data_IF_284690061176
#
_entry.id   IF_284690061176
#
_cell.length_a   1.000
_cell.length_b   1.000
_cell.length_c   1.000
_cell.angle_alpha   90.00
_cell.angle_beta   90.00
_cell.angle_gamma   90.00
#
_symmetry.space_group_name_H-M   'P 1'
#
loop_
_entity.id
_entity.type
_entity.pdbx_description
1 polymer ?
#
# COMPACT_ATOMS: atom_id res chain seq x y z
N UNK A 1 -2.37 -12.72 -1.73
CA UNK A 1 -2.82 -11.83 -3.12
C UNK A 1 -3.60 -10.84 -2.65
N UNK A 2 -4.04 -10.08 -1.53
CA UNK A 2 -4.52 -9.11 -1.31
C UNK A 2 -4.06 -7.90 -2.20
N UNK A 3 -3.34 -7.11 -1.93
CA UNK A 3 -2.31 -6.42 -2.12
C UNK A 3 -1.87 -6.41 -3.93
N UNK A 4 -2.31 -7.35 -4.41
CA UNK A 4 -1.95 -7.72 -5.83
C UNK A 4 -3.19 -6.95 -6.13
N UNK A 5 -4.50 -7.58 -5.77
CA UNK A 5 -5.86 -7.18 -6.31
C UNK A 5 -6.04 -5.12 -6.00
N UNK A 6 -5.49 -4.60 -5.02
CA UNK A 6 -5.58 -3.81 -4.52
C UNK A 6 -4.56 -2.61 -5.24
N UNK A 7 -3.96 -3.58 -6.20
CA UNK A 7 -2.43 -3.01 -7.44
C UNK A 7 -1.61 -2.52 -6.61
N UNK A 8 -1.26 -2.17 -5.26
CA UNK A 8 -0.25 -1.31 -4.53
C UNK A 8 1.03 -2.18 -4.20
N UNK A 9 1.33 -3.37 -4.40
CA UNK A 9 2.44 -4.15 -4.49
C UNK A 9 2.80 -4.97 -5.74
N UNK A 10 3.48 -4.85 -6.97
CA UNK A 10 4.48 -6.21 -7.58
C UNK A 10 5.12 -6.97 -6.78
N UNK A 11 4.77 -8.01 -6.76
CA UNK A 11 5.15 -9.65 -6.39
C UNK A 11 6.67 -9.98 -6.35
N UNK A 12 6.63 -9.70 -8.44
CA UNK A 12 7.70 -10.23 -9.02
C UNK A 12 8.79 -9.44 -8.80
N UNK A 13 8.52 -7.90 -8.49
CA UNK A 13 10.00 -7.13 -8.24
C UNK A 13 10.17 -7.03 -6.15
N UNK A 14 8.95 -7.03 -5.77
CA UNK A 14 9.17 -7.47 -4.21
C UNK A 14 10.02 -8.57 -4.26
N UNK A 15 9.80 -10.02 -4.24
CA UNK A 15 10.34 -10.94 -4.56
C UNK A 15 12.13 -11.05 -4.87
N UNK A 16 12.51 -10.40 -5.50
CA UNK A 16 13.93 -10.06 -5.59
C UNK A 16 14.23 -9.07 -4.66
N UNK A 17 13.69 -7.93 -4.47
CA UNK A 17 14.31 -7.03 -3.21
C UNK A 17 14.50 -7.61 -1.67
N UNK A 18 13.74 -8.59 -1.71
CA UNK A 18 13.29 -8.59 -0.55
C UNK A 18 14.04 -10.04 -0.39
N UNK A 19 14.43 -11.15 -1.01
CA UNK A 19 15.19 -12.41 -1.06
C UNK A 19 16.49 -12.25 -0.56
N UNK A 20 17.07 -13.03 0.80
CA UNK A 20 18.23 -12.72 1.33
C UNK A 20 19.00 -14.31 0.97
N UNK A 21 20.13 -14.06 0.96
CA UNK A 21 20.87 -14.99 0.76
C UNK A 21 21.00 -16.00 1.99
N UNK A 22 20.60 -17.51 2.02
CA UNK A 22 20.47 -18.35 3.33
C UNK A 22 21.28 -18.39 3.87
N UNK A 23 22.42 -18.38 3.69
CA UNK A 23 24.17 -18.24 4.43
C UNK A 23 24.20 -17.04 5.48
N UNK A 24 23.58 -15.98 5.10
CA UNK A 24 23.61 -14.80 6.00
C UNK A 24 22.61 -14.97 7.00
N UNK A 25 21.76 -16.04 7.06
CA UNK A 25 21.09 -16.52 8.20
C UNK A 25 19.54 -15.18 8.80
N UNK A 26 19.89 -14.70 9.58
CA UNK A 26 19.05 -13.54 10.29
C UNK A 26 19.04 -12.06 9.98
N UNK A 27 20.33 -12.13 9.07
CA UNK A 27 20.87 -10.83 8.76
C UNK A 27 19.48 -9.61 7.83
N UNK A 28 18.96 -8.88 8.15
CA UNK A 28 18.09 -8.13 7.64
C UNK A 28 18.29 -7.70 6.70
N UNK A 29 17.73 -7.82 5.48
CA UNK A 29 18.16 -6.74 3.86
C UNK A 29 17.04 -5.49 3.81
N UNK A 30 17.64 -4.52 4.44
CA UNK A 30 17.20 -2.99 4.28
C UNK A 30 16.54 -2.84 3.37
N UNK A 31 15.91 -2.36 3.15
CA UNK A 31 15.02 -1.38 1.52
C UNK A 31 14.37 -0.13 2.37
N UNK A 32 15.35 0.76 1.61
CA UNK A 32 14.74 2.20 1.25
C UNK A 32 13.49 2.39 0.62
N UNK A 33 12.32 2.32 0.97
CA UNK A 33 10.95 2.26 0.33
C UNK A 33 10.61 3.95 0.40
N UNK A 34 10.49 4.15 -1.06
CA UNK A 34 9.81 5.98 -1.22
C UNK A 34 8.08 5.47 -1.46
N UNK A 35 7.54 6.55 -1.02
CA UNK A 35 6.48 6.51 -1.56
C UNK A 35 5.88 7.85 -1.73
N UNK A 36 5.02 8.20 -3.05
CA UNK A 36 4.61 9.52 -3.33
C UNK A 36 3.14 9.22 -3.22
N UNK A 37 2.77 10.42 -2.55
CA UNK A 37 0.99 10.19 -1.97
C UNK A 37 1.00 11.81 -2.92
N UNK A 38 -0.51 12.75 -3.17
CA UNK A 38 -1.04 13.91 -4.03
C UNK A 38 -0.47 14.67 -3.16
N UNK A 39 -0.15 14.49 -1.55
CA UNK A 39 0.00 15.61 -0.71
C UNK A 39 1.52 15.47 0.44
N UNK A 40 2.03 14.37 0.20
CA UNK A 40 2.61 13.92 0.82
C UNK A 40 3.80 12.91 0.49
N UNK A 41 5.41 13.02 0.79
CA UNK A 41 6.50 11.83 0.65
C UNK A 41 6.67 11.07 1.95
N UNK A 42 6.61 9.44 1.53
CA UNK A 42 6.58 8.64 2.82
C UNK A 42 8.22 8.24 2.15
N UNK A 43 9.04 8.11 3.13
CA UNK A 43 10.42 7.39 3.28
C UNK A 43 10.44 6.71 4.13
N UNK A 44 10.56 5.12 3.74
CA UNK A 44 11.15 4.29 4.95
C UNK A 44 12.20 3.35 5.10
N UNK A 45 13.02 2.93 5.88
CA UNK A 45 13.62 1.94 5.90
C UNK A 45 12.88 0.61 6.63
N UNK A 46 12.97 -0.47 5.89
CA UNK A 46 12.39 -1.68 5.75
C UNK A 46 12.89 -2.50 5.99
N UNK A 47 13.06 -3.99 6.75
CA UNK A 47 13.39 -5.13 6.50
C UNK A 47 12.41 -6.07 6.57
N UNK A 48 12.32 -7.32 5.78
CA UNK A 48 11.03 -8.36 5.81
C UNK A 48 11.12 -9.15 7.09
N UNK A 49 9.86 -9.77 7.65
CA UNK A 49 10.02 -10.65 7.89
C UNK A 49 8.93 -11.83 8.07
N UNK A 50 8.71 -13.16 8.93
CA UNK A 50 7.62 -13.72 8.77
C UNK A 50 6.42 -13.54 8.64
N UNK A 51 6.15 -12.41 9.33
CA UNK A 51 5.21 -12.41 9.79
C UNK A 51 4.60 -10.72 9.27
N UNK A 52 5.56 -9.99 9.16
CA UNK A 52 5.56 -8.65 8.03
C UNK A 52 6.62 -8.19 8.02
N UNK A 53 6.31 -6.72 7.56
CA UNK A 53 7.53 -5.85 7.08
C UNK A 53 7.71 -5.33 8.42
N UNK A 54 8.87 -4.95 9.38
CA UNK A 54 9.48 -4.19 10.25
C UNK A 54 9.77 -2.97 9.51
N UNK A 55 9.27 -1.79 10.27
CA UNK A 55 9.64 -0.14 9.95
C UNK A 55 11.08 0.26 10.99
N UNK A 56 12.30 0.10 10.27
CA UNK A 56 12.95 0.65 11.40
C UNK A 56 13.24 1.98 11.42
N UNK A 57 12.63 2.86 10.78
CA UNK A 57 13.00 4.84 10.51
C UNK A 57 11.67 5.11 9.66
N UNK A 58 10.66 6.03 9.71
CA UNK A 58 10.44 6.71 8.94
C UNK A 58 10.28 8.39 9.13
N UNK A 59 10.11 9.09 8.13
CA UNK A 59 9.76 9.98 7.29
C UNK A 59 9.14 10.41 6.36
N UNK A 60 8.45 11.86 6.81
CA UNK A 60 7.24 12.45 6.28
C UNK A 60 7.38 13.57 5.76
N UNK A 61 6.80 14.31 4.69
CA UNK A 61 7.08 15.59 4.06
C UNK A 61 6.19 16.23 4.79
N UNK A 62 5.18 16.05 5.41
CA UNK A 62 4.41 16.79 6.49
C UNK A 62 4.73 16.90 7.89
N UNK A 63 5.79 16.46 8.07
CA UNK A 63 6.76 17.07 9.23
C UNK A 63 7.92 17.92 9.25
N UNK A 64 8.66 18.05 7.67
CA UNK A 64 8.98 19.27 7.16
C UNK A 64 8.77 20.67 7.13
N UNK A 65 7.81 21.08 7.75
CA UNK A 65 7.48 22.49 8.30
C UNK A 65 7.81 22.86 9.94
N UNK A 66 8.30 21.52 10.59
CA UNK A 66 8.60 21.84 11.82
C UNK A 66 10.46 22.55 11.35
N UNK A 67 10.74 22.39 10.36
CA UNK A 67 12.16 22.92 9.74
C UNK A 67 11.83 23.89 9.30
N UNK A 68 11.05 24.60 8.89
CA UNK A 68 10.84 25.67 8.16
C UNK A 68 10.10 25.40 6.55
N UNK A 69 10.00 24.19 6.30
CA UNK A 69 9.67 23.83 4.91
C UNK A 69 8.19 24.05 4.73
N UNK A 70 7.20 25.17 4.59
CA UNK A 70 5.75 25.28 4.84
C UNK A 70 5.29 24.93 3.99
N UNK A 71 5.66 25.05 2.40
CA UNK A 71 4.74 24.58 1.39
C UNK A 71 5.71 23.80 0.52
N UNK A 72 5.55 23.57 -0.56
CA UNK A 72 5.75 22.55 -1.48
C UNK A 72 5.99 21.46 -1.41
N UNK A 73 5.39 20.72 -0.23
CA UNK A 73 6.17 19.32 -0.07
C UNK A 73 6.11 17.92 -0.89
N UNK A 74 5.69 18.05 -1.79
CA UNK A 74 5.58 17.02 -2.88
C UNK A 74 6.53 17.17 -4.27
N UNK A 75 7.36 18.68 -4.09
CA UNK A 75 8.57 18.78 -4.94
C UNK A 75 9.74 17.46 -4.99
N UNK A 76 10.71 18.17 -6.13
CA UNK A 76 11.81 17.32 -6.27
C UNK A 76 13.04 17.51 -4.56
N UNK A 77 12.91 18.79 -3.89
CA UNK A 77 13.40 19.70 -2.95
C UNK A 77 12.62 18.57 -1.53
N UNK A 78 11.58 19.20 -1.90
CA UNK A 78 10.76 18.05 -0.38
C UNK A 78 11.38 16.92 -0.51
N UNK A 79 11.54 16.19 -1.38
CA UNK A 79 11.90 14.69 -1.59
C UNK A 79 12.99 14.49 -1.30
N UNK A 80 14.03 15.36 -1.65
CA UNK A 80 15.40 15.27 -1.26
C UNK A 80 15.37 15.32 0.14
N UNK A 81 14.92 16.44 0.53
CA UNK A 81 14.63 16.84 2.90
C UNK A 81 13.96 15.55 3.04
N UNK A 82 12.89 15.02 2.67
CA UNK A 82 12.73 13.94 3.53
C UNK A 82 13.74 12.71 3.47
N UNK A 83 14.60 12.46 2.49
CA UNK A 83 15.13 11.49 2.37
C UNK A 83 16.58 11.73 3.84
N UNK A 84 16.74 12.94 3.43
CA UNK A 84 17.98 13.16 4.24
C UNK A 84 17.70 13.53 5.82
N UNK A 85 16.16 13.57 6.17
CA UNK A 85 15.58 13.22 7.41
C UNK A 85 15.57 12.17 7.83
N UNK A 86 15.69 11.12 6.87
CA UNK A 86 15.47 9.89 7.42
C UNK A 86 16.58 9.45 7.09
N UNK A 87 17.64 10.03 6.66
CA UNK A 87 19.09 9.23 6.47
C UNK A 87 19.86 9.36 8.16
N UNK A 88 19.82 10.75 8.48
CA UNK A 88 20.03 11.53 9.84
C UNK A 88 19.35 10.62 10.98
N UNK A 89 18.00 10.08 10.69
CA UNK A 89 17.23 9.65 11.93
C UNK A 89 17.92 8.40 11.94
N UNK A 90 18.03 7.57 11.05
CA UNK A 90 18.31 6.14 10.79
C UNK A 90 20.11 6.15 11.22
N UNK A 91 21.22 6.95 11.23
CA UNK A 91 22.06 7.21 11.30
C UNK A 91 22.10 7.06 12.79
N UNK A 92 21.41 8.24 13.21
CA UNK A 92 21.33 8.68 15.00
C UNK A 92 20.80 7.75 15.66
N UNK A 93 19.84 6.96 15.19
CA UNK A 93 19.71 5.32 15.68
C UNK A 93 19.88 4.53 15.94
N UNK A 94 21.08 4.64 14.99
CA UNK A 94 22.86 3.10 15.18
C UNK A 94 23.64 3.64 15.45
N UNK A 95 23.75 5.34 15.89
CA UNK A 95 24.76 5.68 16.59
C UNK A 95 26.53 6.02 15.86
N UNK A 96 26.02 5.99 14.30
CA UNK A 96 27.39 6.25 13.49
C UNK A 96 26.94 7.64 12.76
N UNK A 97 25.91 8.74 13.46
CA UNK A 97 25.77 9.80 12.87
C UNK A 97 27.05 10.97 12.31
N UNK A 98 28.21 10.46 13.61
CA UNK A 98 29.43 11.55 13.53
C UNK A 98 30.05 10.55 12.54
N UNK A 99 30.38 9.61 12.49
CA UNK A 99 31.51 8.40 10.85
C UNK A 99 30.77 8.99 10.01
N UNK A 100 29.18 8.86 9.66
CA UNK A 100 29.14 9.19 7.91
C UNK A 100 28.22 10.53 8.15
N UNK A 101 28.88 11.48 8.13
CA UNK A 101 28.18 12.86 7.91
C UNK A 101 27.32 13.19 6.39
N UNK A 102 27.71 12.27 6.01
CA UNK A 102 27.54 12.57 4.34
C UNK A 102 28.14 14.25 3.53
N UNK A 103 27.66 14.17 2.40
CA UNK A 103 28.13 15.70 1.71
C UNK A 103 27.48 16.84 2.22
N UNK A 104 27.26 17.78 2.94
CA UNK A 104 26.79 18.98 4.06
C UNK A 104 26.63 19.68 2.49
N UNK A 105 27.01 20.12 2.01
CA UNK A 105 27.00 21.28 1.06
C UNK A 105 25.96 21.28 -0.12
N UNK A 106 25.65 19.82 -0.11
CA UNK A 106 25.02 19.28 -1.50
C UNK A 106 24.93 19.93 -2.96
N UNK A 107 26.16 20.00 -3.47
CA UNK A 107 26.83 19.74 -4.28
C UNK A 107 26.14 19.54 -5.54
N UNK A 108 25.27 18.74 -5.35
CA UNK A 108 24.69 18.22 -6.91
C UNK A 108 25.59 16.98 -7.85
N UNK A 109 26.68 16.53 -7.10
CA UNK A 109 27.51 15.57 -7.57
C UNK A 109 27.06 14.13 -7.54
N UNK A 110 27.49 13.19 -7.77
CA UNK A 110 27.41 12.08 -7.72
C UNK A 110 27.96 11.86 -6.34
N UNK A 111 27.38 11.31 -5.20
CA UNK A 111 28.17 10.90 -3.81
C UNK A 111 27.95 9.52 -3.49
N UNK A 112 28.65 8.58 -3.10
CA UNK A 112 28.83 7.68 -2.72
C UNK A 112 29.65 7.45 -1.42
N UNK A 113 29.11 6.86 0.13
CA UNK A 113 29.71 6.90 1.42
C UNK A 113 30.79 5.76 1.02
N UNK A 114 31.81 6.03 0.96
CA UNK A 114 33.26 4.86 1.36
C UNK A 114 32.97 4.13 2.81
N UNK A 115 33.38 3.28 2.89
CA UNK A 115 33.42 2.31 4.11
C UNK A 115 34.58 3.04 4.75
N UNK A 116 34.12 3.38 5.90
CA UNK A 116 35.31 3.93 7.23
C UNK A 116 36.05 3.05 7.46
N UNK A 117 36.92 2.95 8.94
CA UNK A 117 37.86 1.79 9.35
C UNK A 117 37.40 0.60 10.18
N UNK A 118 36.34 1.46 10.91
CA UNK A 118 35.44 0.98 11.84
C UNK A 118 34.68 0.31 11.51
N UNK A 119 33.34 0.85 11.38
CA UNK A 119 31.89 0.01 10.93
C UNK A 119 31.52 0.84 9.50
N UNK A 120 31.15 -0.13 8.91
CA UNK A 120 30.46 -0.04 7.67
C UNK A 120 29.39 0.47 7.38
N UNK A 121 29.31 1.66 5.95
CA UNK A 121 28.28 1.98 6.29
C UNK A 121 26.65 1.42 5.93
N UNK A 122 26.03 2.34 6.71
CA UNK A 122 24.44 1.56 6.34
C UNK A 122 23.98 1.71 5.53
N UNK A 123 23.91 0.17 4.73
CA UNK A 123 23.50 -0.45 3.25
C UNK A 123 21.90 -0.62 3.12
N UNK A 124 21.06 0.45 2.34
CA UNK A 124 19.84 -0.08 2.11
C UNK A 124 19.38 -0.24 0.10
N UNK A 125 18.99 -0.83 -0.02
CA UNK A 125 18.45 -0.88 -1.06
C UNK A 125 17.01 0.07 -1.65
N UNK A 126 17.11 0.73 -2.49
CA UNK A 126 15.95 1.24 -3.11
C UNK A 126 15.01 0.82 -3.88
N UNK A 127 13.41 0.81 -3.04
CA UNK A 127 12.44 0.42 -3.47
C UNK A 127 11.50 1.45 -3.82
N UNK A 128 11.18 1.66 -5.24
CA UNK A 128 10.35 2.46 -6.08
C UNK A 128 8.90 2.05 -6.09
N UNK A 129 8.51 1.16 -5.92
CA UNK A 129 7.29 0.17 -6.06
C UNK A 129 7.01 0.08 -7.43
N UNK A 130 6.01 0.45 -7.63
CA UNK A 130 5.23 0.41 -9.06
C UNK A 130 5.53 1.97 -9.94
N UNK A 131 6.23 2.63 -9.18
CA UNK A 131 6.48 3.58 -9.84
C UNK A 131 7.25 3.39 -11.53
N UNK A 132 7.32 4.11 -12.28
CA UNK A 132 8.15 3.97 -13.25
C UNK A 132 9.92 4.65 -12.64
N UNK A 133 10.84 4.20 -13.20
CA UNK A 133 12.31 4.86 -12.73
C UNK A 133 12.41 5.30 -14.13
N UNK A 134 11.79 6.84 -14.38
CA UNK A 134 12.05 7.71 -15.57
C UNK A 134 13.28 8.59 -14.80
N UNK A 135 14.40 9.41 -15.97
CA UNK A 135 15.24 10.26 -15.32
C UNK A 135 14.54 11.10 -14.81
N UNK A 136 15.12 11.84 -13.86
CA UNK A 136 14.55 13.19 -12.80
C UNK A 136 13.32 12.88 -12.03
N UNK A 137 12.99 11.81 -12.02
CA UNK A 137 11.73 10.92 -11.21
C UNK A 137 11.87 11.43 -9.63
N UNK A 138 11.21 12.37 -9.09
CA UNK A 138 11.27 12.72 -7.68
C UNK A 138 11.85 11.90 -6.54
N UNK A 139 11.20 10.59 -6.68
CA UNK A 139 12.26 9.53 -5.73
C UNK A 139 13.33 9.30 -6.13
N UNK A 140 14.25 9.87 -6.74
CA UNK A 140 15.35 9.70 -6.91
C UNK A 140 15.91 11.29 -6.05
N UNK A 141 14.77 12.01 -6.13
CA UNK A 141 15.47 13.17 -4.96
C UNK A 141 15.43 12.79 -3.65
N UNK A 142 14.33 11.92 -3.15
CA UNK A 142 14.55 11.22 -2.18
C UNK A 142 16.13 10.26 -2.06
N UNK A 143 16.37 9.05 -2.87
CA UNK A 143 17.48 8.68 -2.98
C UNK A 143 18.88 9.78 -2.81
N UNK A 144 18.73 10.63 -3.64
CA UNK A 144 19.76 11.54 -3.30
C UNK A 144 20.03 12.47 -1.68
N UNK A 145 19.05 12.87 -1.34
CA UNK A 145 19.08 13.24 -0.12
C UNK A 145 19.53 11.86 1.12
N UNK A 146 19.55 11.14 1.13
CA UNK A 146 19.41 9.71 1.50
C UNK A 146 20.99 9.70 1.39
N UNK A 147 21.58 9.70 0.23
CA UNK A 147 22.87 9.51 0.27
C UNK A 147 23.61 10.60 0.36
N UNK A 148 23.44 11.73 0.22
CA UNK A 148 24.24 12.93 1.27
C UNK A 148 24.27 13.30 2.40
N UNK A 149 22.67 11.89 2.89
CA UNK A 149 22.42 12.19 4.40
C UNK A 149 23.20 11.17 5.21
N UNK A 150 24.48 10.26 4.49
CA UNK A 150 25.32 9.07 4.81
C UNK A 150 24.74 7.82 4.90
N UNK A 151 23.55 7.47 3.96
CA UNK A 151 23.15 6.11 3.56
C UNK A 151 23.72 5.47 2.46
N UNK A 152 24.26 4.16 2.54
CA UNK A 152 25.00 3.51 1.73
C UNK A 152 23.84 3.03 0.96
N UNK A 153 23.52 3.57 -0.42
CA UNK A 153 22.44 2.91 -1.19
C UNK A 153 22.77 2.67 -2.39
N UNK A 154 23.44 1.44 -3.14
CA UNK A 154 23.85 1.34 -4.08
C UNK A 154 22.81 2.12 -5.58
N UNK A 155 23.80 2.40 -6.22
CA UNK A 155 23.14 3.84 -7.24
C UNK A 155 23.60 3.48 -8.79
N UNK A 156 23.00 4.77 -10.05
CA UNK A 156 23.86 5.57 -10.45
C UNK A 156 23.18 6.44 -10.93
N UNK A 157 24.06 7.44 -11.53
CA UNK A 157 23.90 8.94 -11.83
C UNK A 157 22.71 8.99 -12.79
N UNK A 158 22.39 7.74 -13.68
CA UNK A 158 21.70 8.07 -14.83
C UNK A 158 19.97 8.43 -14.85
N UNK A 159 20.10 8.26 -13.47
CA UNK A 159 18.30 8.87 -13.16
C UNK A 159 18.22 9.87 -12.33
N UNK A 160 19.28 10.74 -12.00
CA UNK A 160 18.75 11.81 -11.15
C UNK A 160 18.21 12.90 -12.30
N UNK A 161 18.10 14.04 -12.11
CA UNK A 161 17.91 15.15 -12.17
C UNK A 161 18.99 15.74 -13.45
N UNK A 162 18.98 16.45 -14.65
CA UNK A 162 20.12 16.87 -15.01
C UNK A 162 20.90 15.92 -15.63
N UNK A 163 20.59 14.57 -16.18
CA UNK A 163 21.00 13.72 -16.61
C UNK A 163 20.83 13.66 -17.67
N UNK A 164 21.88 14.30 -19.00
CA UNK A 164 21.21 14.19 -20.28
C UNK A 164 22.03 12.91 -21.09
N UNK A 165 20.80 12.28 -21.71
CA UNK A 165 20.96 11.24 -22.80
C UNK A 165 21.65 12.02 -24.09
N UNK A 166 23.35 11.64 -24.09
CA UNK A 166 24.07 12.37 -25.10
C UNK A 166 23.59 10.98 -26.31
N UNK A 167 24.22 11.60 -27.50
CA UNK A 167 24.12 10.37 -28.99
C UNK A 167 24.78 9.34 -28.30
N UNK A 168 25.80 9.38 -27.79
CA UNK A 168 26.83 8.33 -27.59
C UNK A 168 27.17 7.93 -25.82
N UNK A 169 27.57 7.05 -25.51
CA UNK A 169 27.69 6.46 -23.48
C UNK A 169 28.88 7.37 -23.16
N UNK A 170 29.91 8.22 -24.22
CA UNK A 170 30.59 9.19 -22.94
C UNK A 170 30.30 10.65 -23.10
N UNK A 171 29.42 10.74 -23.64
CA UNK A 171 28.71 12.16 -23.80
C UNK A 171 27.18 12.49 -22.82
N UNK A 172 27.16 10.95 -22.22
CA UNK A 172 25.80 10.88 -21.25
C UNK A 172 26.51 11.72 -19.92
N UNK A 173 26.71 12.05 -19.21
CA UNK A 173 27.42 12.69 -18.15
C UNK A 173 25.83 13.62 -17.19
N UNK A 174 25.83 13.25 -15.68
CA UNK A 174 25.17 14.33 -14.89
C UNK A 174 25.71 16.04 -15.46
N UNK A 175 24.99 16.40 -15.36
CA UNK A 175 25.61 17.87 -14.93
C UNK A 175 25.09 18.58 -13.69
N UNK A 176 26.07 18.78 -12.73
CA UNK A 176 26.31 18.81 -11.68
C UNK A 176 25.24 19.48 -10.91
N UNK A 177 25.21 21.09 -11.95
CA UNK A 177 25.15 22.51 -11.73
C UNK A 177 23.28 22.59 -11.96
N UNK A 178 22.77 21.69 -13.25
CA UNK A 178 21.53 21.19 -13.24
C UNK A 178 20.55 20.38 -12.11
N UNK A 179 21.68 19.29 -11.62
CA UNK A 179 20.74 18.92 -10.73
C UNK A 179 20.61 19.20 -8.70
N UNK A 180 21.94 20.11 -9.11
CA UNK A 180 21.73 21.24 -7.73
C UNK A 180 20.17 22.43 -7.89
N UNK A 181 20.26 22.80 -9.07
CA UNK A 181 19.04 23.33 -9.26
C UNK A 181 17.71 22.74 -9.11
N UNK A 182 17.90 21.58 -8.92
CA UNK A 182 16.66 20.80 -8.64
C UNK A 182 16.72 20.18 -7.53
N UNK A 183 18.13 20.35 -6.62
CA UNK A 183 18.08 20.02 -4.99
C UNK A 183 17.35 21.32 -4.45
N UNK A 184 17.34 22.00 -5.22
CA UNK A 184 17.18 23.60 -4.23
C UNK A 184 16.05 24.43 -4.28
N UNK A 185 15.01 23.85 -5.38
CA UNK A 185 13.65 24.17 -6.02
C UNK A 185 14.21 25.12 -7.29
N UNK A 186 15.02 25.39 -7.38
CA UNK A 186 15.12 26.49 -8.80
C UNK A 186 14.39 26.10 -9.66
N UNK A 187 13.55 25.20 -10.19
CA UNK A 187 12.81 24.86 -11.23
C UNK A 187 11.41 25.01 -10.94
N UNK A 188 11.04 24.94 -9.42
CA UNK A 188 9.95 25.16 -9.15
C UNK A 188 8.90 26.20 -9.31
N UNK A 189 9.41 27.37 -9.28
CA UNK A 189 8.82 29.10 -9.95
C UNK A 189 8.88 30.07 -11.14
N UNK A 190 9.40 29.05 -12.34
CA UNK A 190 9.99 28.96 -13.58
C UNK A 190 7.97 29.18 -14.42
N UNK A 191 6.84 30.19 -14.10
CA UNK A 191 6.24 30.15 -14.81
C UNK A 191 6.05 31.69 -15.52
N UNK A 192 6.18 31.70 -16.68
CA UNK A 192 6.39 32.94 -17.23
C UNK A 192 4.61 33.37 -17.52
N UNK A 193 3.79 32.83 -16.82
CA UNK A 193 2.44 33.39 -17.03
C UNK A 193 1.92 34.02 -15.82
N UNK A 194 1.67 35.10 -15.16
CA UNK A 194 1.20 35.54 -14.28
C UNK A 194 -0.15 35.12 -13.80
N UNK A 195 -1.04 34.95 -14.43
CA UNK A 195 -2.23 34.18 -13.91
C UNK A 195 -1.82 33.03 -13.41
N UNK A 196 -1.56 31.98 -14.16
CA UNK A 196 -1.28 30.58 -13.45
C UNK A 196 -0.23 30.89 -12.95
N UNK A 197 0.97 31.48 -12.41
CA UNK A 197 1.56 32.05 -10.98
C UNK A 197 0.57 32.43 -9.56
N UNK A 198 -0.28 32.94 -10.14
CA UNK A 198 -0.59 33.30 -9.03
C UNK A 198 -2.11 32.02 -8.48
N UNK A 199 -2.58 30.90 -9.38
CA UNK A 199 -3.69 30.25 -9.37
C UNK A 199 -2.31 28.89 -8.78
N UNK A 200 -1.32 28.79 -8.92
CA UNK A 200 -0.47 27.32 -8.74
C UNK A 200 0.50 27.44 -7.37
N UNK A 201 0.68 28.97 -7.39
CA UNK A 201 1.17 29.65 -6.34
C UNK A 201 1.06 30.32 -5.18
N UNK A 202 -0.65 29.91 -5.02
CA UNK A 202 -0.87 31.18 -4.24
C UNK A 202 -0.46 31.14 -3.14
N UNK A 203 -0.08 29.73 -2.24
CA UNK A 203 0.32 29.74 -0.85
C UNK A 203 1.67 29.91 -0.68
N UNK A 204 2.78 30.04 -1.81
CA UNK A 204 3.75 30.98 -1.85
C UNK A 204 4.03 32.52 -1.21
N UNK A 205 2.96 33.21 -2.26
CA UNK A 205 2.30 34.15 -2.27
C UNK A 205 2.33 35.04 -0.70
N UNK A 206 0.74 33.68 -0.46
CA UNK A 206 0.13 34.26 0.86
C UNK A 206 1.25 34.08 2.22
N UNK A 207 2.77 33.18 2.18
CA UNK A 207 3.77 33.24 3.19
C UNK A 207 4.94 33.86 2.72
N UNK A 208 4.30 34.73 1.42
CA UNK A 208 5.84 35.98 1.00
C UNK A 208 7.39 34.89 0.69
N UNK A 209 6.90 33.60 0.15
CA UNK A 209 8.33 33.18 -0.43
C UNK A 209 8.98 33.06 -1.74
N UNK A 210 9.63 34.18 -2.18
CA UNK A 210 9.74 34.70 -3.21
C UNK A 210 11.03 33.32 -3.94
N UNK A 211 11.13 33.24 -5.51
CA UNK A 211 12.31 32.36 -6.28
C UNK A 211 13.35 32.71 -5.61
N UNK A 212 14.29 34.00 -5.57
CA UNK A 212 15.49 34.05 -5.14
C UNK A 212 15.53 33.93 -4.05
N UNK A 213 14.56 33.53 -3.22
CA UNK A 213 14.83 33.18 -1.43
C UNK A 213 14.86 31.51 -1.56
N UNK A 214 14.75 30.82 -2.24
CA UNK A 214 14.35 28.77 -2.06
C UNK A 214 15.38 28.39 -1.81
N UNK A 215 16.49 28.75 -2.63
CA UNK A 215 17.50 28.17 -2.23
C UNK A 215 18.35 28.47 -0.61
N UNK A 216 17.88 29.91 -0.38
CA UNK A 216 18.46 29.89 1.51
C UNK A 216 17.64 29.55 2.54
N UNK A 217 15.98 28.85 1.97
CA UNK A 217 15.25 28.44 2.11
C UNK A 217 15.75 26.74 2.88
N UNK A 218 15.80 26.34 1.71
CA UNK A 218 16.03 25.07 1.97
C UNK A 218 17.36 24.85 2.56
N UNK A 219 18.73 25.34 2.01
CA UNK A 219 19.85 25.45 3.16
C UNK A 219 19.55 25.43 4.51
N UNK A 220 18.42 26.70 4.80
CA UNK A 220 18.12 26.37 6.40
C UNK A 220 17.54 25.18 7.06
N UNK A 221 16.46 24.90 5.95
CA UNK A 221 15.99 23.86 5.91
C UNK A 221 16.93 22.37 6.37
N UNK A 222 17.82 22.11 5.54
CA UNK A 222 18.84 21.39 5.57
C UNK A 222 19.55 21.19 6.86
N UNK A 223 20.21 22.43 7.26
CA UNK A 223 20.79 22.46 8.57
C UNK A 223 19.70 22.12 9.98
N UNK A 224 18.77 22.55 9.61
CA UNK A 224 18.10 22.21 10.96
C UNK A 224 17.39 20.94 11.22
N UNK A 225 17.31 19.97 9.64
CA UNK A 225 17.14 18.72 9.79
C UNK A 225 18.29 17.89 10.31
N UNK A 226 19.86 18.44 9.69
CA UNK A 226 20.95 17.84 10.71
C UNK A 226 21.46 17.89 11.99
N UNK A 227 20.46 19.35 12.49
CA UNK A 227 21.02 19.67 13.75
C UNK A 227 20.02 19.01 14.69
N UNK A 228 18.52 18.39 14.14
CA UNK A 228 17.71 17.55 14.92
C UNK A 228 17.10 16.85 14.20
N UNK A 229 17.36 15.74 13.66
CA UNK A 229 16.75 14.51 13.11
C UNK A 229 15.78 14.09 13.57
N UNK A 230 15.15 14.27 14.99
CA UNK A 230 14.26 13.04 15.71
C UNK A 230 12.95 13.49 15.63
N UNK A 231 11.95 12.11 15.95
CA UNK A 231 11.13 12.24 15.51
C UNK A 231 10.12 12.63 16.92
N UNK A 232 9.34 13.51 16.88
CA UNK A 232 8.44 13.84 17.88
C UNK A 232 7.32 13.72 17.78
N UNK A 233 7.05 12.47 18.50
CA UNK A 233 5.65 12.02 19.05
C UNK A 233 4.41 12.53 19.45
N UNK A 234 2.96 12.53 19.04
CA UNK A 234 2.03 12.88 19.12
C UNK A 234 1.21 12.99 20.39
N UNK A 235 1.26 14.01 21.27
CA UNK A 235 0.42 13.16 23.02
C UNK A 235 -1.08 13.54 22.43
N UNK A 236 -1.12 12.51 21.86
CA UNK A 236 -3.07 12.44 22.46
C UNK A 236 -3.57 11.94 23.31
N UNK A 237 -4.24 11.99 24.07
CA UNK A 237 -4.97 11.16 25.18
C UNK A 237 -6.08 10.71 24.64
N UNK A 238 -5.70 9.66 25.42
CA UNK A 238 -7.13 8.28 24.93
C UNK A 238 -8.56 8.61 24.97
N UNK A 239 -9.11 8.92 23.65
CA UNK A 239 -10.92 9.79 24.20
C UNK A 239 -11.43 8.93 25.26
N UNK A 240 -12.54 9.54 26.13
CA UNK A 240 -13.12 9.17 27.50
C UNK A 240 -13.91 8.13 26.92
N UNK A 241 -14.70 8.09 25.80
CA UNK A 241 -15.60 7.20 24.94
C UNK A 241 -15.03 6.80 23.79
N UNK A 242 -15.73 5.56 23.67
CA UNK A 242 -15.90 4.79 22.42
C UNK A 242 -17.00 5.68 21.41
N UNK A 243 -16.76 6.21 20.73
CA UNK A 243 -17.71 6.89 19.68
C UNK A 243 -17.59 5.98 17.94
N UNK A 244 -18.93 5.04 18.09
CA UNK A 244 -18.70 4.04 17.05
C UNK A 244 -19.11 5.08 15.96
N UNK A 245 -18.57 5.20 14.75
CA UNK A 245 -18.75 5.34 13.51
C UNK A 245 -19.47 4.84 12.55
N UNK A 246 -19.14 3.17 12.68
CA UNK A 246 -19.68 2.16 11.68
C UNK A 246 -20.84 2.24 11.93
N UNK A 247 -21.51 1.29 11.45
CA UNK A 247 -22.77 0.42 11.26
C UNK A 247 -22.73 -0.62 11.88
N UNK A 248 -23.23 -1.33 13.06
CA UNK A 248 -23.08 -2.50 13.89
C UNK A 248 -23.49 -4.11 13.21
N UNK A 249 -22.57 -4.50 12.51
CA UNK A 249 -22.65 -6.03 11.84
C UNK A 249 -23.82 -6.08 12.60
N UNK A 250 -25.11 -6.41 11.83
CA UNK A 250 -26.35 -7.43 12.23
C UNK A 250 -26.06 -8.30 12.71
N UNK A 251 -26.69 -8.95 13.85
CA UNK A 251 -26.76 -10.25 14.11
C UNK A 251 -27.73 -11.73 13.30
N UNK A 252 -27.23 -12.60 13.47
CA UNK A 252 -28.08 -13.70 12.84
C UNK A 252 -29.40 -13.07 12.96
N UNK A 253 -30.33 -13.43 13.46
CA UNK A 253 -31.68 -13.25 14.54
C UNK A 253 -32.14 -12.01 14.00
N UNK A 254 -31.01 -10.88 13.76
CA UNK A 254 -31.81 -9.45 13.74
C UNK A 254 -31.86 -10.11 11.60
N UNK A 255 -30.75 -10.19 10.69
CA UNK A 255 -30.96 -11.15 9.55
C UNK A 255 -32.00 -11.75 9.08
N UNK A 256 -32.13 -12.62 10.13
CA UNK A 256 -33.05 -13.45 9.74
C UNK A 256 -34.85 -13.15 10.00
N UNK A 257 -34.86 -12.33 10.93
CA UNK A 257 -36.44 -11.69 10.81
C UNK A 257 -36.35 -10.67 10.28
N UNK A 258 -35.58 -9.63 9.49
CA UNK A 258 -35.67 -8.85 8.19
C UNK A 258 -35.75 -9.44 7.00
N UNK A 259 -35.65 -10.92 7.04
CA UNK A 259 -35.69 -11.57 5.76
C UNK A 259 -37.03 -12.10 5.84
N UNK A 260 -37.60 -12.51 6.97
CA UNK A 260 -39.08 -12.88 7.54
C UNK A 260 -39.88 -11.49 7.16
N UNK A 261 -39.31 -10.15 7.43
CA UNK A 261 -40.41 -9.27 7.40
C UNK A 261 -40.49 -9.15 6.06
N UNK A 262 -39.24 -9.01 4.99
CA UNK A 262 -39.25 -9.04 3.64
C UNK A 262 -40.11 -9.83 2.62
N UNK A 263 -40.42 -10.89 3.21
CA UNK A 263 -40.71 -12.02 2.33
C UNK A 263 -41.98 -12.01 2.97
N UNK A 264 -42.91 -11.56 4.29
CA UNK A 264 -44.65 -11.31 4.50
C UNK A 264 -44.68 -9.67 3.80
N UNK A 265 -43.88 -8.73 3.51
CA UNK A 265 -44.10 -7.61 2.87
C UNK A 265 -44.03 -8.11 1.32
N UNK A 266 -43.37 -8.78 0.45
CA UNK A 266 -43.72 -9.07 -0.67
C UNK A 266 -45.16 -10.09 -1.46
N UNK A 267 -45.65 -10.75 0.12
CA UNK A 267 -46.33 -11.68 -0.10
C UNK A 267 -47.91 -10.79 -0.08
N UNK A 268 -47.67 -9.65 0.79
CA UNK A 268 -48.71 -9.29 1.17
C UNK A 268 -48.80 -8.19 -0.21
N UNK A 269 -48.02 -7.59 -0.76
CA UNK A 269 -47.81 -6.58 -2.08
C UNK A 269 -48.64 -7.40 -3.13
N UNK A 270 -48.26 -8.45 -3.23
CA UNK A 270 -48.84 -9.71 -4.56
C UNK A 270 -50.26 -10.12 -4.32
N UNK A 271 -50.61 -10.03 -3.40
CA UNK A 271 -52.14 -9.91 -2.54
C UNK A 271 -52.51 -9.25 -3.04
N UNK A 272 -52.12 -7.84 -3.24
CA UNK A 272 -53.37 -6.85 -3.57
C UNK A 272 -53.54 -6.48 -4.86
N UNK A 273 -52.99 -7.28 -6.05
CA UNK A 273 -53.95 -7.41 -7.36
C UNK A 273 -54.92 -8.28 -7.39
N UNK A 274 -55.29 -8.89 -6.18
CA UNK A 274 -55.82 -10.42 -6.57
C UNK A 274 -57.45 -10.41 -5.74
N UNK A 275 -58.00 -9.04 -5.39
CA UNK A 275 -59.02 -8.80 -4.45
C UNK A 275 -59.96 -8.19 -5.71
N UNK A 276 -60.70 -9.00 -6.67
CA UNK A 276 -61.86 -8.66 -7.01
C UNK A 276 -62.71 -10.14 -7.38
N UNK A 277 -63.45 -10.24 -6.27
CA UNK A 277 -64.98 -11.53 -6.55
C UNK A 277 -64.37 -13.14 -6.52
N UNK A 278 -64.90 -13.00 -5.19
CA UNK A 278 -66.17 -14.49 -5.06
C UNK A 278 -66.39 -15.10 -3.73
N UNK A 279 -67.49 -14.76 -3.05
CA UNK A 279 -68.87 -15.29 -2.53
C UNK A 279 -68.36 -16.55 -1.52
N UNK A 280 -69.76 -16.77 -0.88
CA UNK A 280 -69.42 -17.22 0.49
C UNK A 280 -69.52 -19.09 0.56
N UNK A 281 -69.16 -19.46 1.77
CA UNK A 281 -69.51 -20.72 1.88
C UNK A 281 -69.66 -22.02 1.18
N UNK A 282 -68.65 -23.02 1.21
CA UNK A 282 -68.96 -24.06 1.60
C UNK A 282 -68.11 -25.40 1.70
N UNK A 283 -67.94 -25.74 2.68
CA UNK A 283 -67.13 -26.84 3.36
C UNK A 283 -66.35 -28.02 2.53
N UNK A 284 -65.79 -28.26 2.11
CA UNK A 284 -64.80 -30.04 1.78
C UNK A 284 -63.15 -29.94 1.93
N UNK A 285 -62.81 -30.43 3.06
CA UNK A 285 -62.08 -31.56 3.10
C UNK A 285 -60.80 -31.12 2.85
N UNK A 286 -59.77 -31.29 3.81
CA UNK A 286 -58.41 -32.02 4.19
C UNK A 286 -57.65 -32.41 3.08
N UNK A 287 -56.43 -31.47 2.75
CA UNK A 287 -55.04 -32.78 2.21
C UNK A 287 -54.41 -31.98 0.77
N UNK A 288 -53.55 -31.56 1.06
CA UNK A 288 -52.56 -31.60 -0.35
C UNK A 288 -51.92 -30.82 -0.92
N UNK A 289 -50.78 -30.28 -0.34
CA UNK A 289 -49.52 -29.64 -1.46
C UNK A 289 -49.40 -29.70 -2.79
N UNK A 290 -50.23 -28.66 -3.56
CA UNK A 290 -49.80 -28.80 -4.88
C UNK A 290 -49.72 -27.43 -5.14
N UNK A 291 -47.92 -26.84 -5.81
CA UNK A 291 -48.30 -25.48 -6.40
C UNK A 291 -48.13 -25.41 -7.54
N UNK A 292 -48.97 -24.49 -8.02
CA UNK A 292 -49.66 -23.73 -9.26
C UNK A 292 -47.96 -22.79 -9.69
N UNK A 293 -47.28 -23.33 -10.73
CA UNK A 293 -46.43 -22.47 -11.01
C UNK A 293 -47.06 -21.57 -12.23
N UNK A 294 -47.67 -20.33 -11.81
CA UNK A 294 -48.18 -19.96 -13.19
C UNK A 294 -46.96 -18.81 -13.41
N UNK A 295 -46.77 -19.16 -14.89
CA UNK A 295 -45.63 -18.88 -16.07
C UNK A 295 -46.69 -17.34 -16.48
N UNK A 296 -46.61 -16.12 -16.13
CA UNK A 296 -46.73 -14.82 -16.47
C UNK A 296 -45.70 -14.36 -17.43
N UNK A 297 -45.88 -14.88 -18.92
CA UNK A 297 -45.09 -14.02 -20.27
C UNK A 297 -46.09 -12.73 -20.12
N UNK A 298 -45.23 -11.68 -20.28
CA UNK A 298 -45.76 -10.24 -20.64
C UNK A 298 -44.77 -9.75 -21.23
N UNK A 299 -45.69 -9.51 -22.68
CA UNK A 299 -44.82 -8.90 -24.02
C UNK A 299 -43.89 -7.88 -23.92
N UNK A 300 -43.27 -7.41 -24.98
CA UNK A 300 -42.16 -6.32 -25.19
C UNK A 300 -43.37 -5.09 -25.68
N UNK A 301 -42.99 -4.08 -25.00
CA UNK A 301 -43.15 -2.48 -26.13
C UNK A 301 -41.51 -2.14 -26.45
N UNK A 302 -41.59 -1.57 -27.46
CA UNK A 302 -40.17 -1.62 -28.17
C UNK A 302 -40.29 0.45 -27.98
N UNK A 303 -39.21 1.19 -27.85
CA UNK A 303 -38.74 1.97 -27.80
C UNK A 303 -37.74 2.40 -28.87
N UNK A 304 -37.28 2.81 -29.88
CA UNK A 304 -36.21 3.39 -30.65
C UNK A 304 -35.31 3.85 -30.18
N UNK A 305 -34.01 3.60 -29.80
CA UNK A 305 -33.15 4.66 -29.25
C UNK A 305 -31.60 3.80 -30.51
N UNK A 306 -30.96 4.34 -31.11
CA UNK A 306 -29.78 4.60 -31.73
C UNK A 306 -28.62 3.69 -31.87
N UNK A 307 -28.31 2.71 -32.96
CA UNK A 307 -27.45 1.82 -32.77
C UNK A 307 -26.27 1.74 -32.02
N UNK A 308 -25.98 1.19 -30.02
CA UNK A 308 -25.02 1.23 -30.03
C UNK A 308 -24.40 -0.54 -30.22
N UNK A 309 -23.28 -0.30 -29.99
CA UNK A 309 -22.11 -1.57 -30.25
C UNK A 309 -23.20 -2.85 -29.60
N UNK A 310 -23.13 -3.71 -30.05
CA UNK A 310 -24.02 -5.14 -29.58
C UNK A 310 -23.30 -5.66 -28.11
N UNK A 311 -24.05 -5.74 -26.91
CA UNK A 311 -22.94 -5.91 -25.72
C UNK A 311 -22.22 -7.05 -25.76
N UNK A 312 -21.10 -7.74 -25.00
CA UNK A 312 -20.43 -8.77 -24.90
C UNK A 312 -21.27 -10.01 -24.72
N UNK A 313 -21.43 -11.20 -25.29
CA UNK A 313 -22.13 -12.37 -24.87
C UNK A 313 -22.15 -12.36 -23.36
N UNK A 314 -23.59 -12.49 -22.82
CA UNK A 314 -23.59 -12.69 -21.25
C UNK A 314 -22.61 -13.92 -20.88
N UNK A 315 -21.78 -13.80 -19.81
CA UNK A 315 -21.01 -15.51 -19.64
C UNK A 315 -21.74 -16.04 -19.63
N UNK A 316 -21.49 -17.18 -19.86
CA UNK A 316 -22.38 -18.75 -19.85
C UNK A 316 -21.91 -18.67 -18.33
N UNK A 317 -23.57 -19.29 -18.16
CA UNK A 317 -23.79 -19.29 -16.38
C UNK A 317 -22.94 -20.79 -16.67
N UNK A 318 -21.83 -20.88 -16.54
CA UNK A 318 -20.90 -22.02 -15.25
C UNK A 318 -21.74 -22.60 -14.66
N UNK A 319 -22.36 -23.85 -14.60
CA UNK A 319 -22.47 -24.55 -13.99
C UNK A 319 -22.26 -25.43 -13.18
N UNK A 320 -22.06 -24.78 -11.92
CA UNK A 320 -21.22 -25.24 -10.84
C UNK A 320 -21.41 -26.28 -10.11
N UNK A 321 -20.99 -27.20 -9.97
CA UNK A 321 -21.44 -28.60 -9.81
C UNK A 321 -21.54 -28.52 -8.40
N UNK A 322 -21.72 -27.35 -7.26
CA UNK A 322 -22.06 -27.06 -6.22
C UNK A 322 -23.33 -28.21 -5.42
N UNK A 323 -23.29 -29.12 -5.44
CA UNK A 323 -23.68 -30.28 -4.38
C UNK A 323 -22.66 -30.94 -3.77
N UNK A 324 -22.48 -31.92 -5.10
CA UNK A 324 -21.27 -32.36 -4.49
C UNK A 324 -20.03 -32.46 -3.99
N UNK A 325 -19.36 -31.43 -4.39
CA UNK A 325 -18.37 -30.94 -3.82
C UNK A 325 -17.94 -30.66 -2.00
N UNK A 326 -18.67 -30.04 -1.63
CA UNK A 326 -18.94 -30.24 -0.17
C UNK A 326 -19.15 -31.33 0.59
N UNK A 327 -19.94 -32.59 -0.45
CA UNK A 327 -19.97 -33.95 0.90
C UNK A 327 -18.89 -34.56 0.48
N UNK A 328 -18.30 -34.73 -0.63
CA UNK A 328 -17.00 -34.94 -1.14
C UNK A 328 -15.79 -34.36 0.05
N UNK A 329 -15.57 -33.00 0.09
CA UNK A 329 -14.82 -32.52 1.04
C UNK A 329 -15.31 -32.85 2.76
N UNK A 330 -16.67 -33.22 3.12
CA UNK A 330 -16.77 -33.78 4.43
C UNK A 330 -16.32 -35.05 4.37
N UNK A 331 -16.48 -35.93 3.32
CA UNK A 331 -16.53 -37.50 3.15
C UNK A 331 -14.51 -37.59 3.46
N UNK A 332 -14.08 -36.69 2.75
CA UNK A 332 -12.60 -36.92 2.64
C UNK A 332 -12.33 -36.60 4.22
N UNK A 333 -12.97 -35.60 4.82
CA UNK A 333 -12.37 -34.88 5.87
C UNK A 333 -12.45 -36.23 7.28
N UNK A 334 -13.83 -36.62 6.77
CA UNK A 334 -13.55 -38.16 8.04
C UNK A 334 -13.02 -39.16 7.72
N UNK A 335 -12.51 -39.66 6.22
CA UNK A 335 -11.64 -40.95 6.06
C UNK A 335 -10.33 -40.34 6.78
N UNK A 336 -9.92 -39.15 6.64
CA UNK A 336 -8.80 -38.85 7.19
C UNK A 336 -9.00 -38.72 9.18
N UNK A 337 -9.93 -38.49 9.47
CA UNK A 337 -9.65 -38.37 11.09
C UNK A 337 -9.67 -40.11 11.08
N UNK A 338 -10.74 -41.57 10.75
CA UNK A 338 -10.76 -42.37 10.70
C UNK A 338 -9.49 -43.18 10.32
N UNK A 339 -8.63 -42.72 9.50
CA UNK A 339 -7.25 -42.98 9.21
C UNK A 339 -6.02 -43.25 10.26
N UNK A 340 -6.62 -41.30 10.86
CA UNK A 340 -5.89 -40.83 12.16
C UNK A 340 -5.97 -41.77 13.46
N UNK A 341 -7.39 -41.82 13.81
CA UNK A 341 -7.57 -42.98 14.83
C UNK A 341 -7.30 -44.36 14.45
N UNK A 342 -7.01 -44.86 13.37
CA UNK A 342 -6.26 -46.62 13.07
C UNK A 342 -4.76 -46.50 13.54
N UNK A 343 -4.22 -45.15 12.86
CA UNK A 343 -2.64 -44.67 13.06
C UNK A 343 -2.71 -44.86 14.29
N UNK A 344 -2.98 -43.87 15.19
CA UNK A 344 -2.97 -44.16 16.66
C UNK A 344 -3.50 -45.12 17.70
N UNK A 345 -4.02 -45.85 17.00
CA UNK A 345 -4.40 -47.48 17.94
C UNK A 345 -3.38 -48.38 17.52
N UNK A 346 -3.15 -48.48 15.93
CA UNK A 346 -1.82 -49.07 16.16
C UNK A 346 -0.58 -49.12 16.83
N UNK A 347 -0.09 -47.45 16.88
CA UNK A 347 0.85 -47.49 17.36
C UNK A 347 0.32 -47.60 19.04
N UNK A 348 -0.36 -47.35 19.61
CA UNK A 348 -0.83 -48.24 20.81
C UNK A 348 -0.70 -49.36 21.09
N UNK A 349 -1.05 -50.19 19.95
CA UNK A 349 -0.87 -52.22 20.07
C UNK A 349 0.41 -52.08 20.20
N UNK A 350 1.69 -51.30 19.96
CA UNK A 350 2.76 -51.25 19.28
C UNK A 350 3.26 -51.06 20.73
N UNK A 351 2.97 -50.44 21.49
CA UNK A 351 3.67 -49.90 23.03
C UNK A 351 3.16 -51.01 23.86
N UNK A 352 2.48 -51.86 23.64
CA UNK A 352 2.15 -53.24 24.42
C UNK A 352 2.68 -54.46 24.50
N UNK A 353 3.73 -54.31 23.68
CA UNK A 353 4.16 -55.28 23.50
C UNK A 353 5.74 -55.33 24.52
N UNK A 354 6.11 -56.37 25.31
CA UNK A 354 6.96 -56.69 26.63
C UNK A 354 6.05 -56.26 28.12
N UNK A 355 5.45 -57.30 28.82
CA UNK A 355 6.27 -58.37 28.71
C UNK A 355 5.48 -59.29 29.50
N UNK A 356 5.75 -60.71 29.83
CA UNK A 356 5.03 -61.77 30.40
C UNK A 356 4.49 -63.17 30.13
N UNK A 357 5.41 -63.83 30.13
CA UNK A 357 5.47 -65.02 30.25
C UNK A 357 7.15 -65.79 30.35
N UNK A 358 7.29 -66.35 31.83
CA UNK A 358 8.68 -67.02 31.67
C UNK A 358 8.86 -68.47 31.32
N UNK A 359 10.20 -68.50 31.03
CA UNK A 359 10.96 -69.94 31.08
C UNK A 359 12.26 -69.80 30.53
#
# INVERSE_FOLDING_TARGET
>A
MKWDFEGKTDYRARIRLINQDKNKYNTPKYRFVVRFTNKDIIAQIISATITGDLVMCAAYAHELPRYGLEVGLTNYAAAYCTGLLLARRVLKKLEMDAEYEGNVEATGEDYSVEPGESRRPFRALLDVGLLRTTTGNRIFGALKGALDGGLDIPHSDKRFAGFQKGEGKKDAALDPEIHRKYIFGGHTLMEDEPEKFQTHFSEYAKRNIDADGLEALYKKVHAAIRADPTAKKTEKAAPKAHKRYNLKKLTYDERKNKLIERLNALNSAAGADDDDDEDEDDEILVGGFTGAILSLNVGNQSANAAQRRPPPKPPAEKKDPNVSGVTAKVLASMKRKEAMKEAVAKLRERGKKIEGASE
#
